data_IF_699735561437
#
_entry.id   IF_699735561437
#
_cell.length_a   1.000
_cell.length_b   1.000
_cell.length_c   1.000
_cell.angle_alpha   90.00
_cell.angle_beta   90.00
_cell.angle_gamma   90.00
#
_symmetry.space_group_name_H-M   'P 1'
#
loop_
_entity.id
_entity.type
_entity.pdbx_description
1 polymer ?
#
# COMPACT_ATOMS: atom_id res chain seq x y z
N UNK A 1 -25.83 7.66 11.02
CA UNK A 1 -25.31 6.79 10.19
C UNK A 1 -26.47 5.84 9.30
N UNK A 2 -27.21 5.22 10.13
CA UNK A 2 -27.82 3.73 9.56
C UNK A 2 -29.51 4.54 8.41
N UNK A 3 -30.00 6.01 9.54
CA UNK A 3 -30.98 6.58 8.96
C UNK A 3 -30.63 7.07 7.64
N UNK A 4 -29.75 8.22 7.33
CA UNK A 4 -28.70 8.59 6.76
C UNK A 4 -28.62 7.48 5.24
N UNK A 5 -27.85 6.81 5.51
CA UNK A 5 -28.29 5.79 4.57
C UNK A 5 -29.21 5.20 3.47
N UNK A 6 -30.35 5.43 4.65
CA UNK A 6 -31.12 4.56 4.08
C UNK A 6 -31.89 5.89 2.92
N UNK A 7 -31.79 6.94 3.80
CA UNK A 7 -32.64 8.38 3.54
C UNK A 7 -32.21 8.14 2.11
N UNK A 8 -30.85 8.76 1.79
CA UNK A 8 -30.41 8.93 0.85
C UNK A 8 -30.11 7.71 -0.35
N UNK A 9 -30.30 6.63 -0.30
CA UNK A 9 -29.86 5.46 -0.99
C UNK A 9 -28.24 4.90 -1.17
N UNK A 10 -27.57 5.35 -0.70
CA UNK A 10 -26.34 5.33 -0.01
C UNK A 10 -25.78 4.12 0.48
N UNK A 11 -25.40 3.07 0.12
CA UNK A 11 -25.14 1.74 0.78
C UNK A 11 -24.03 2.69 1.97
N UNK A 12 -23.51 1.25 2.41
CA UNK A 12 -22.78 1.55 4.41
C UNK A 12 -21.52 0.37 3.86
N UNK A 13 -20.43 1.48 4.37
CA UNK A 13 -19.25 0.12 4.49
C UNK A 13 -19.28 0.28 5.69
N UNK A 14 -18.58 -1.19 6.33
CA UNK A 14 -18.25 -1.45 7.56
C UNK A 14 -16.76 -1.98 7.68
N UNK A 15 -15.95 -1.19 8.11
CA UNK A 15 -14.34 -1.42 8.05
C UNK A 15 -13.77 -1.48 9.73
N UNK A 16 -13.61 -2.94 9.58
CA UNK A 16 -13.01 -3.61 10.87
C UNK A 16 -11.62 -3.98 10.91
N UNK A 17 -10.77 -2.75 11.95
CA UNK A 17 -9.57 -2.75 12.32
C UNK A 17 -8.90 -3.96 12.61
N UNK A 18 -7.67 -4.31 12.04
CA UNK A 18 -7.10 -5.90 12.65
C UNK A 18 -5.92 -5.48 12.42
N UNK A 19 -4.97 -4.61 13.23
CA UNK A 19 -3.80 -4.45 13.34
C UNK A 19 -2.87 -6.03 14.00
N UNK A 20 -3.75 -6.90 14.40
CA UNK A 20 -3.49 -8.01 14.93
C UNK A 20 -4.36 -9.26 15.15
N UNK A 21 -4.26 -10.17 16.20
CA UNK A 21 -5.26 -11.18 16.04
C UNK A 21 -6.56 -10.43 16.43
N UNK A 22 -7.46 -11.00 16.12
CA UNK A 22 -9.43 -10.56 15.56
C UNK A 22 -9.16 -11.24 17.51
N UNK A 23 -10.33 -10.43 17.74
CA UNK A 23 -11.05 -10.62 19.40
C UNK A 23 -12.19 -11.13 18.89
N UNK A 24 -12.97 -12.11 20.01
CA UNK A 24 -14.20 -12.41 19.54
C UNK A 24 -15.29 -11.53 19.42
N UNK A 25 -14.61 -10.37 20.46
CA UNK A 25 -14.79 -9.18 20.75
C UNK A 25 -15.54 -8.12 19.22
N UNK A 26 -14.91 -7.98 18.35
CA UNK A 26 -14.81 -7.50 16.99
C UNK A 26 -15.89 -8.20 16.52
N UNK A 27 -16.19 -9.81 16.35
CA UNK A 27 -17.20 -10.28 15.25
C UNK A 27 -18.16 -10.05 16.23
N UNK A 28 -18.51 -9.95 17.39
CA UNK A 28 -19.70 -9.62 18.17
C UNK A 28 -20.46 -8.14 18.22
N UNK A 29 -19.25 -7.31 17.52
CA UNK A 29 -19.66 -5.79 17.06
C UNK A 29 -20.00 -5.66 16.04
N UNK A 30 -19.72 -6.41 14.99
CA UNK A 30 -19.91 -6.26 14.09
C UNK A 30 -21.34 -7.19 13.26
N UNK A 31 -21.57 -7.57 14.13
CA UNK A 31 -22.99 -8.88 14.61
C UNK A 31 -24.40 -8.10 15.06
N UNK A 32 -23.82 -7.05 15.69
CA UNK A 32 -24.61 -6.62 16.53
C UNK A 32 -24.84 -5.31 15.86
N UNK A 33 -23.80 -4.67 14.80
CA UNK A 33 -24.42 -3.71 13.60
C UNK A 33 -24.85 -3.91 12.82
N UNK A 34 -24.66 -5.21 11.98
CA UNK A 34 -25.56 -5.80 11.13
C UNK A 34 -26.98 -5.82 11.13
N UNK A 35 -27.15 -6.53 12.37
CA UNK A 35 -28.67 -6.89 12.70
C UNK A 35 -29.20 -5.78 12.90
N UNK A 36 -28.84 -4.01 12.92
CA UNK A 36 -29.49 -3.12 12.89
C UNK A 36 -29.53 -2.38 11.61
N UNK A 37 -28.70 -2.75 10.52
CA UNK A 37 -28.71 -2.30 9.28
C UNK A 37 -29.82 -3.09 8.25
N UNK A 38 -30.76 -2.29 7.67
CA UNK A 38 -32.00 -2.05 6.92
C UNK A 38 -31.57 -3.29 6.09
N UNK A 39 -32.51 -4.33 6.03
CA UNK A 39 -31.85 -5.34 4.50
C UNK A 39 -32.28 -4.68 3.35
N UNK A 40 -32.79 -4.00 3.06
CA UNK A 40 -32.43 -3.08 1.88
C UNK A 40 -31.36 -2.06 1.78
N UNK A 41 -30.28 -1.79 2.22
CA UNK A 41 -29.51 -1.10 2.42
C UNK A 41 -28.27 -1.89 2.04
N UNK A 42 -27.44 -2.03 0.63
CA UNK A 42 -26.00 -2.58 0.73
C UNK A 42 -25.03 -2.36 1.35
N UNK A 43 -24.36 -3.64 1.63
CA UNK A 43 -23.20 -3.12 2.92
C UNK A 43 -21.95 -3.74 2.16
N UNK A 44 -20.70 -3.14 2.40
CA UNK A 44 -19.47 -3.57 1.93
C UNK A 44 -18.60 -4.07 3.32
N UNK A 45 -18.03 -4.52 3.41
CA UNK A 45 -17.06 -5.07 4.78
C UNK A 45 -15.53 -4.74 3.86
N UNK A 46 -15.17 -4.48 4.87
CA UNK A 46 -13.26 -3.84 4.49
C UNK A 46 -13.14 -4.08 5.75
N UNK A 47 -12.24 -5.13 5.49
CA UNK A 47 -10.93 -5.96 6.29
C UNK A 47 -9.61 -5.32 6.39
N UNK A 48 -9.78 -4.68 7.66
CA UNK A 48 -8.42 -3.36 7.12
C UNK A 48 -7.01 -4.06 8.24
N UNK A 49 -6.21 -4.69 7.66
CA UNK A 49 -5.03 -5.25 8.39
C UNK A 49 -3.90 -4.18 9.05
N UNK A 50 -4.18 -3.03 8.22
CA UNK A 50 -3.11 -1.60 8.65
C UNK A 50 -1.93 -1.91 8.26
N UNK A 51 -0.56 -1.98 8.94
CA UNK A 51 0.95 -2.03 8.75
C UNK A 51 0.45 -3.50 8.64
N UNK A 52 1.36 -4.29 7.51
CA UNK A 52 1.43 -5.43 7.35
C UNK A 52 2.98 -5.55 7.42
N UNK A 53 4.00 -6.32 7.95
CA UNK A 53 5.15 -6.41 8.28
C UNK A 53 5.90 -7.45 8.58
N UNK A 54 7.17 -7.51 8.46
CA UNK A 54 7.72 -9.00 9.17
C UNK A 54 7.24 -9.23 10.45
N UNK A 55 6.57 -8.35 11.45
CA UNK A 55 6.45 -8.82 12.77
C UNK A 55 4.65 -9.64 12.84
N UNK A 56 4.16 -9.61 11.58
CA UNK A 56 3.09 -10.01 11.29
C UNK A 56 2.82 -11.26 10.74
N UNK A 57 3.88 -12.06 10.90
CA UNK A 57 3.51 -13.35 10.01
C UNK A 57 2.25 -14.55 9.58
N UNK A 58 1.55 -13.99 10.78
CA UNK A 58 0.27 -14.78 10.84
C UNK A 58 -0.94 -14.26 10.17
N UNK A 59 -0.74 -13.19 9.40
CA UNK A 59 -1.33 -11.69 9.07
C UNK A 59 -2.50 -12.45 7.73
N UNK A 60 -2.20 -13.23 7.09
CA UNK A 60 -2.57 -14.31 6.16
C UNK A 60 -3.99 -15.16 7.25
N UNK A 61 -3.35 -16.09 7.87
CA UNK A 61 -4.73 -16.98 8.80
C UNK A 61 -5.38 -15.97 9.33
N UNK A 62 -4.72 -14.63 10.49
CA UNK A 62 -5.74 -13.90 11.22
C UNK A 62 -6.90 -13.33 10.10
N UNK A 63 -6.55 -13.28 8.93
CA UNK A 63 -7.97 -12.55 8.24
C UNK A 63 -9.08 -13.56 7.29
N UNK A 64 -8.23 -14.87 7.24
CA UNK A 64 -8.96 -16.19 7.27
C UNK A 64 -10.15 -15.89 8.24
N UNK A 65 -9.41 -16.20 9.41
CA UNK A 65 -10.57 -16.58 10.59
C UNK A 65 -11.38 -15.73 10.59
N UNK A 66 -11.01 -14.35 10.71
CA UNK A 66 -12.03 -12.53 10.82
C UNK A 66 -13.01 -13.25 9.39
N UNK A 67 -12.53 -13.38 8.11
CA UNK A 67 -13.87 -13.58 7.20
C UNK A 67 -14.45 -14.43 7.44
N UNK A 68 -14.24 -15.70 8.00
CA UNK A 68 -14.51 -16.93 8.33
C UNK A 68 -15.89 -16.78 9.29
N UNK A 69 -15.55 -16.00 10.43
CA UNK A 69 -16.78 -15.37 11.12
C UNK A 69 -17.33 -13.93 10.78
N UNK A 70 -17.18 -12.83 9.95
CA UNK A 70 -17.65 -12.01 9.07
C UNK A 70 -18.31 -12.35 7.27
N UNK A 71 -18.18 -13.01 7.03
CA UNK A 71 -18.97 -13.69 5.83
C UNK A 71 -19.79 -13.68 5.64
N UNK A 72 -20.43 -15.00 6.28
CA UNK A 72 -21.92 -15.32 7.04
C UNK A 72 -22.83 -14.29 7.36
N UNK A 73 -22.78 -13.22 8.22
CA UNK A 73 -23.20 -12.52 8.72
C UNK A 73 -24.28 -11.64 7.92
N UNK A 74 -23.74 -11.28 6.68
CA UNK A 74 -25.10 -10.98 5.55
C UNK A 74 -24.43 -11.00 4.09
N UNK A 75 -25.41 -11.08 3.08
CA UNK A 75 -25.01 -10.55 1.70
C UNK A 75 -24.06 -9.37 1.51
N UNK A 76 -22.49 -9.35 1.69
CA UNK A 76 -22.26 -8.57 1.41
C UNK A 76 -21.93 -8.24 -0.27
N UNK A 77 -21.81 -6.97 -0.42
CA UNK A 77 -21.48 -6.47 -1.85
C UNK A 77 -20.37 -6.47 -2.26
N UNK A 78 -19.49 -5.54 -1.27
CA UNK A 78 -18.09 -6.36 -1.56
C UNK A 78 -17.49 -6.58 -0.68
N UNK A 79 -16.25 -7.57 -0.55
CA UNK A 79 -15.23 -7.85 0.52
C UNK A 79 -14.29 -7.34 0.29
N UNK A 80 -12.80 -6.31 1.23
CA UNK A 80 -11.88 -6.14 0.46
C UNK A 80 -11.25 -6.20 1.73
N UNK A 81 -9.77 -6.76 1.63
CA UNK A 81 -8.68 -6.90 2.49
C UNK A 81 -7.65 -5.87 2.02
N UNK A 82 -7.43 -4.77 3.01
CA UNK A 82 -6.44 -4.00 3.12
C UNK A 82 -5.38 -3.68 3.86
N UNK A 83 -4.40 -3.60 3.01
CA UNK A 83 -3.11 -3.51 3.96
C UNK A 83 -1.67 -2.45 3.56
N UNK A 84 -1.15 -2.46 4.21
CA UNK A 84 0.64 -1.42 3.74
C UNK A 84 1.39 -2.24 4.65
N UNK A 85 2.38 -2.52 3.30
CA UNK A 85 3.98 -3.03 4.41
C UNK A 85 4.38 -2.17 3.86
N UNK A 86 4.67 -1.13 3.24
CA UNK A 86 6.24 -0.08 3.01
C UNK A 86 6.44 0.37 4.65
N UNK A 87 8.13 0.29 4.35
CA UNK A 87 8.58 0.67 5.81
C UNK A 87 8.54 2.14 6.39
N UNK A 88 8.52 2.25 7.34
CA UNK A 88 9.37 3.54 8.08
C UNK A 88 10.67 3.85 7.76
N UNK A 89 10.65 4.88 6.46
CA UNK A 89 11.93 5.46 6.11
C UNK A 89 12.70 5.91 6.75
N UNK A 90 14.40 5.15 7.67
CA UNK A 90 15.05 6.16 8.59
C UNK A 90 16.05 6.46 7.92
N UNK A 91 16.70 7.18 8.57
CA UNK A 91 17.93 7.34 8.39
C UNK A 91 19.35 5.90 8.15
N UNK A 92 19.06 5.12 9.59
CA UNK A 92 19.58 4.26 9.76
C UNK A 92 19.00 2.90 8.46
N UNK A 93 17.88 2.83 8.36
CA UNK A 93 17.56 1.90 7.05
C UNK A 93 18.27 1.87 5.82
N UNK A 94 18.72 3.34 5.70
CA UNK A 94 19.64 3.72 4.25
C UNK A 94 20.91 4.24 4.55
N UNK A 95 21.87 3.39 5.59
CA UNK A 95 23.05 3.40 6.23
C UNK A 95 23.63 2.97 5.37
N UNK A 96 23.79 1.87 4.47
CA UNK A 96 24.32 1.45 3.08
C UNK A 96 24.00 2.02 1.69
N UNK A 97 22.85 3.28 1.87
CA UNK A 97 22.45 3.58 0.57
C UNK A 97 21.28 2.85 0.05
N UNK A 98 21.51 1.67 0.23
CA UNK A 98 19.97 0.72 -0.35
C UNK A 98 19.43 0.44 0.64
N UNK A 99 18.25 -0.20 0.86
CA UNK A 99 17.55 -1.24 1.20
C UNK A 99 16.65 -1.96 0.52
N UNK A 100 16.21 -3.12 0.92
CA UNK A 100 14.84 -3.79 0.31
C UNK A 100 14.07 -4.95 1.34
N UNK A 101 12.93 -4.21 1.30
CA UNK A 101 12.04 -4.06 2.18
C UNK A 101 10.90 -5.05 1.50
N UNK A 102 10.72 -6.37 1.92
CA UNK A 102 9.48 -7.44 1.22
C UNK A 102 8.49 -6.59 1.47
N UNK A 103 7.41 -6.94 0.40
CA UNK A 103 5.81 -6.24 0.29
C UNK A 103 4.93 -7.51 0.70
N UNK A 104 5.40 -7.43 2.89
CA UNK A 104 4.85 -8.16 3.75
C UNK A 104 2.96 -8.20 3.32
N UNK A 105 2.69 -7.21 3.11
CA UNK A 105 0.89 -7.00 2.37
C UNK A 105 0.75 -7.89 1.53
N UNK A 106 1.35 -7.78 0.01
CA UNK A 106 1.56 -8.75 -0.81
C UNK A 106 1.79 -10.06 -0.61
N UNK A 107 2.54 -10.19 0.34
CA UNK A 107 2.75 -11.74 0.61
C UNK A 107 1.57 -12.15 1.28
N UNK A 108 1.26 -11.60 2.23
CA UNK A 108 0.08 -11.81 3.20
C UNK A 108 -1.20 -11.91 1.84
N UNK A 109 -1.66 -11.09 1.02
CA UNK A 109 -2.60 -11.19 0.52
C UNK A 109 -2.28 -12.56 -0.61
N UNK A 110 -1.36 -12.73 -1.28
CA UNK A 110 -1.28 -13.88 -1.83
C UNK A 110 -1.89 -15.82 -0.74
N UNK A 111 -0.44 -15.55 0.15
CA UNK A 111 -0.80 -16.84 0.79
C UNK A 111 -2.53 -16.94 0.88
N UNK A 112 -3.30 -15.82 1.30
CA UNK A 112 -4.84 -15.13 1.47
C UNK A 112 -5.26 -15.78 0.40
N UNK A 113 -5.50 -15.29 -0.52
CA UNK A 113 -5.87 -15.73 -1.78
C UNK A 113 -5.56 -17.26 -2.29
N UNK A 114 -5.13 -17.89 -1.76
CA UNK A 114 -4.34 -19.53 -2.40
C UNK A 114 -4.94 -20.49 -1.38
N UNK A 115 -6.56 -19.82 -0.47
CA UNK A 115 -6.94 -20.58 0.28
C UNK A 115 -7.85 -20.91 -0.37
N UNK A 116 -8.55 -22.37 0.06
CA UNK A 116 -9.78 -22.87 -0.52
C UNK A 116 -11.24 -22.65 -0.15
N UNK A 117 -10.93 -21.73 0.50
CA UNK A 117 -12.31 -20.59 1.03
C UNK A 117 -13.43 -20.23 0.13
N UNK A 118 -14.85 -20.80 -0.87
CA UNK A 118 -15.59 -19.97 -1.55
C UNK A 118 -15.24 -18.21 -1.72
N UNK A 119 -15.60 -18.07 -0.23
CA UNK A 119 -15.76 -16.28 -0.47
C UNK A 119 -14.37 -15.95 -1.17
N UNK A 120 -12.70 -16.17 -1.07
CA UNK A 120 -11.75 -15.94 -1.61
C UNK A 120 -12.16 -15.45 -2.72
N UNK A 121 -12.62 -16.23 -3.85
CA UNK A 121 -13.11 -15.08 -5.01
C UNK A 121 -13.39 -13.99 -5.57
N UNK A 122 -14.36 -13.98 -4.29
CA UNK A 122 -15.39 -12.18 -4.30
C UNK A 122 -14.15 -11.21 -3.23
N UNK A 123 -12.84 -11.34 -3.06
CA UNK A 123 -12.18 -11.00 -2.00
C UNK A 123 -11.89 -9.88 -3.13
N UNK A 124 -11.47 -8.45 -2.85
CA UNK A 124 -10.85 -7.28 -3.39
C UNK A 124 -9.61 -7.24 -2.65
N UNK A 125 -8.50 -6.36 -3.25
CA UNK A 125 -7.44 -6.15 -2.78
C UNK A 125 -7.19 -4.47 -2.28
N UNK A 126 -7.02 -4.17 -1.24
CA UNK A 126 -6.88 -2.77 -0.89
C UNK A 126 -4.89 -2.60 -0.50
N UNK A 127 -4.30 -1.77 -1.32
CA UNK A 127 -2.83 -1.44 -1.07
C UNK A 127 -2.98 0.25 -0.60
N UNK A 128 -2.14 0.29 0.51
CA UNK A 128 -1.80 1.66 1.55
C UNK A 128 -1.06 2.64 0.57
N UNK A 129 -0.32 1.59 -0.57
CA UNK A 129 0.91 2.20 -1.14
C UNK A 129 2.09 2.55 -0.58
N UNK A 130 3.03 3.47 -1.33
CA UNK A 130 4.68 3.21 -0.81
C UNK A 130 5.13 4.89 0.12
N UNK A 131 4.20 4.48 1.23
CA UNK A 131 4.66 5.36 2.25
C UNK A 131 3.83 4.40 3.55
N UNK A 132 4.71 4.66 4.80
CA UNK A 132 4.53 3.95 5.92
C UNK A 132 3.18 4.23 6.69
N UNK A 133 2.15 3.17 7.13
CA UNK A 133 0.93 3.63 7.68
C UNK A 133 1.19 5.03 8.74
N UNK A 134 2.00 5.50 9.42
CA UNK A 134 2.75 6.28 10.03
C UNK A 134 3.02 7.34 9.37
N UNK A 135 3.27 7.23 8.35
CA UNK A 135 3.25 8.47 7.48
C UNK A 135 2.28 9.01 6.76
N UNK A 136 1.22 8.15 6.16
CA UNK A 136 -0.15 8.29 5.80
C UNK A 136 -0.91 9.33 6.73
N UNK A 137 -0.70 8.49 8.14
CA UNK A 137 -1.84 9.02 9.32
C UNK A 137 -1.09 10.79 9.41
N UNK A 138 0.32 10.96 9.00
CA UNK A 138 0.47 12.54 9.52
C UNK A 138 0.00 13.10 8.37
N UNK A 139 -0.49 14.40 9.52
CA UNK A 139 -0.74 15.18 8.18
C UNK A 139 0.02 15.76 7.62
N UNK A 140 0.05 16.71 6.48
CA UNK A 140 1.27 17.62 5.45
C UNK A 140 2.24 18.40 6.70
N UNK A 141 3.10 18.02 6.71
CA UNK A 141 4.06 19.15 7.59
C UNK A 141 4.54 20.47 7.42
N UNK A 142 3.78 21.45 8.07
CA UNK A 142 4.04 22.50 8.49
C UNK A 142 5.23 23.04 8.61
N UNK A 143 6.44 22.27 8.53
CA UNK A 143 7.44 22.58 8.60
C UNK A 143 8.72 23.31 7.77
N UNK A 144 9.38 24.05 7.77
CA UNK A 144 11.00 24.07 7.12
C UNK A 144 11.77 23.38 7.25
N UNK A 145 12.21 22.61 6.42
CA UNK A 145 12.89 21.82 6.69
C UNK A 145 13.23 20.47 6.55
N UNK A 146 12.86 19.74 5.64
CA UNK A 146 13.24 18.28 5.81
C UNK A 146 14.55 17.73 6.05
N UNK A 147 14.84 16.47 6.41
CA UNK A 147 16.15 15.89 6.42
C UNK A 147 17.09 15.85 5.36
N UNK A 148 18.31 15.96 4.87
CA UNK A 148 19.39 16.41 4.04
C UNK A 148 19.50 15.17 3.15
N UNK A 149 18.29 14.08 3.23
CA UNK A 149 18.42 13.00 2.56
C UNK A 149 16.67 12.31 2.23
N UNK A 150 16.58 12.15 0.91
CA UNK A 150 15.62 11.79 0.43
C UNK A 150 15.68 9.70 -0.16
N UNK A 151 14.31 9.49 -0.51
CA UNK A 151 14.56 8.04 -1.18
C UNK A 151 13.61 8.09 -2.33
N UNK A 152 14.54 7.34 -3.52
CA UNK A 152 14.22 6.69 -4.25
C UNK A 152 13.88 5.62 -4.35
N UNK A 153 12.81 5.23 -4.76
CA UNK A 153 11.81 3.76 -4.43
C UNK A 153 11.38 3.13 -5.77
N UNK A 154 10.86 1.83 -5.46
CA UNK A 154 10.86 1.18 -6.58
C UNK A 154 10.62 -0.24 -6.27
N UNK A 155 8.99 -0.55 -6.84
CA UNK A 155 8.46 -1.67 -6.43
C UNK A 155 8.51 -2.59 -7.54
N UNK A 156 9.03 -4.03 -7.19
CA UNK A 156 9.43 -4.94 -7.56
C UNK A 156 8.11 -6.01 -7.49
N UNK A 157 7.94 -7.29 -7.52
CA UNK A 157 6.98 -8.20 -7.30
C UNK A 157 7.34 -8.55 -5.93
N UNK A 158 8.33 -9.11 -5.20
CA UNK A 158 8.46 -9.45 -4.07
C UNK A 158 8.63 -8.59 -2.98
N UNK A 159 8.91 -6.99 -2.88
CA UNK A 159 9.77 -6.34 -2.57
C UNK A 159 9.56 -4.58 -3.26
N UNK A 160 10.38 -3.87 -1.71
CA UNK A 160 10.38 -2.28 -2.41
C UNK A 160 11.89 -2.40 -1.98
N UNK A 161 12.40 -1.85 -3.04
CA UNK A 161 13.64 -1.16 -3.29
C UNK A 161 13.86 0.23 -3.20
N UNK A 162 14.55 0.61 -1.75
CA UNK A 162 14.89 1.93 -1.30
C UNK A 162 15.92 2.49 -1.59
N UNK A 163 16.07 3.84 -2.25
CA UNK A 163 17.76 3.99 -2.42
C UNK A 163 18.01 5.32 -2.09
N UNK A 164 18.66 5.58 -1.15
CA UNK A 164 18.98 7.34 -0.43
C UNK A 164 19.39 8.22 -1.28
N UNK A 165 19.01 9.36 -1.49
CA UNK A 165 19.33 10.51 -2.22
C UNK A 165 20.02 11.60 -1.16
N UNK A 166 20.71 12.15 -1.33
CA UNK A 166 21.28 13.45 -1.03
C UNK A 166 20.33 14.28 -1.29
N UNK A 167 19.31 15.21 -0.75
CA UNK A 167 18.75 16.52 -0.82
C UNK A 167 19.09 17.93 -0.95
N UNK A 168 20.50 18.23 -0.78
CA UNK A 168 21.26 19.51 -0.47
C UNK A 168 23.00 19.07 -1.42
N UNK A 169 23.68 19.78 -1.39
CA UNK A 169 24.51 20.28 -1.83
C UNK A 169 24.91 20.41 -3.52
N UNK A 170 26.24 20.47 -3.67
CA UNK A 170 26.37 20.66 -5.78
C UNK A 170 26.31 19.96 -6.06
N UNK A 171 26.86 18.56 -5.92
CA UNK A 171 26.71 17.40 -6.65
C UNK A 171 25.36 16.69 -6.62
N UNK A 172 24.51 17.61 -5.79
CA UNK A 172 23.00 16.34 -5.67
C UNK A 172 22.24 15.99 -7.00
N UNK A 173 22.03 16.72 -7.82
CA UNK A 173 21.88 16.39 -9.18
C UNK A 173 22.64 15.06 -9.90
N UNK A 174 23.79 14.82 -10.02
CA UNK A 174 24.14 13.82 -10.51
C UNK A 174 24.36 12.56 -9.45
N UNK A 175 24.07 12.93 -7.97
CA UNK A 175 24.28 11.51 -7.19
C UNK A 175 22.74 10.95 -7.56
N UNK A 176 21.44 12.07 -7.11
CA UNK A 176 20.36 11.31 -7.96
C UNK A 176 20.09 10.44 -9.21
N UNK A 177 20.74 11.11 -10.02
CA UNK A 177 21.30 10.44 -11.30
C UNK A 177 21.58 9.15 -11.35
N UNK A 178 22.46 8.99 -10.69
CA UNK A 178 23.40 7.95 -10.36
C UNK A 178 22.43 6.52 -9.94
N UNK A 179 21.29 7.13 -8.61
CA UNK A 179 20.27 6.38 -7.78
C UNK A 179 19.50 5.65 -9.24
N UNK A 180 18.89 6.83 -10.00
CA UNK A 180 18.18 6.55 -10.98
C UNK A 180 18.60 5.33 -11.56
N UNK A 181 19.70 5.35 -12.42
CA UNK A 181 20.39 4.85 -12.96
C UNK A 181 20.51 3.29 -12.54
N UNK A 182 20.86 2.90 -10.60
CA UNK A 182 20.68 1.80 -10.29
C UNK A 182 19.48 1.45 -9.53
N UNK A 183 18.48 2.25 -9.90
CA UNK A 183 17.12 1.32 -9.86
C UNK A 183 16.96 0.98 -11.66
N UNK A 184 17.39 1.74 -12.71
CA UNK A 184 17.05 1.29 -14.02
C UNK A 184 17.89 -0.36 -14.50
N UNK A 185 19.23 -0.52 -13.77
CA UNK A 185 19.96 -1.34 -13.43
C UNK A 185 19.07 -2.60 -12.61
N UNK A 186 18.19 -2.45 -12.36
CA UNK A 186 17.55 -3.65 -11.39
C UNK A 186 17.01 -4.71 -12.46
N UNK A 187 17.11 -6.03 -11.90
CA UNK A 187 16.73 -7.11 -12.79
C UNK A 187 15.02 -6.95 -12.96
N UNK A 188 14.66 -6.32 -12.19
CA UNK A 188 13.08 -6.37 -12.28
C UNK A 188 12.69 -5.19 -12.90
N UNK A 189 13.91 -4.20 -12.89
CA UNK A 189 13.44 -3.13 -13.77
C UNK A 189 12.32 -3.05 -14.97
N UNK A 190 10.99 -3.01 -15.19
CA UNK A 190 10.26 -3.35 -16.08
C UNK A 190 10.32 -2.61 -17.87
N UNK A 191 10.80 -1.88 -17.60
CA UNK A 191 11.13 -0.63 -18.84
C UNK A 191 10.43 0.38 -19.12
N UNK A 192 10.44 1.29 -19.54
CA UNK A 192 10.37 2.57 -19.55
C UNK A 192 8.73 2.66 -20.15
N UNK A 193 8.44 2.27 -20.67
CA UNK A 193 6.83 1.69 -21.27
C UNK A 193 6.48 1.08 -20.06
N UNK A 194 6.45 0.41 -19.19
CA UNK A 194 5.83 0.05 -18.19
C UNK A 194 4.96 1.28 -17.42
N UNK A 195 5.16 2.21 -17.49
CA UNK A 195 4.34 3.62 -16.66
C UNK A 195 5.27 4.80 -16.59
N UNK A 196 4.18 5.67 -16.44
CA UNK A 196 4.92 7.12 -16.01
C UNK A 196 6.00 6.97 -15.47
N UNK A 197 6.01 6.60 -14.12
CA UNK A 197 6.47 6.27 -13.06
C UNK A 197 7.83 5.79 -14.06
N UNK A 198 8.18 4.99 -14.36
CA UNK A 198 9.07 3.97 -15.28
C UNK A 198 9.80 5.13 -16.27
N UNK A 199 8.79 5.66 -17.06
CA UNK A 199 9.42 6.73 -17.44
C UNK A 199 10.28 7.90 -17.09
N UNK A 200 9.49 8.21 -15.74
CA UNK A 200 9.89 9.33 -14.92
C UNK A 200 11.28 8.73 -14.48
N UNK A 201 11.89 7.94 -14.07
CA UNK A 201 12.89 6.97 -13.69
C UNK A 201 14.19 7.34 -14.55
N UNK A 202 13.71 6.71 -16.21
CA UNK A 202 14.81 7.04 -17.07
C UNK A 202 14.96 8.02 -17.64
N UNK A 203 14.26 9.34 -17.65
CA UNK A 203 14.69 10.46 -17.91
C UNK A 203 15.37 11.06 -16.63
N UNK A 204 14.81 10.80 -15.50
CA UNK A 204 15.89 11.20 -14.26
C UNK A 204 17.20 10.48 -14.69
N UNK A 205 17.42 9.35 -14.91
CA UNK A 205 18.65 8.90 -15.19
C UNK A 205 19.36 9.38 -16.54
N UNK A 206 18.65 9.49 -17.80
CA UNK A 206 19.18 10.16 -18.72
C UNK A 206 19.73 11.60 -18.60
N UNK A 207 19.06 12.95 -18.08
CA UNK A 207 19.43 13.64 -18.50
C UNK A 207 18.14 14.88 -18.91
N UNK A 208 16.83 13.81 -19.18
CA UNK A 208 15.99 14.62 -20.39
C UNK A 208 14.96 15.37 -19.63
N UNK A 209 14.14 15.79 -20.56
CA UNK A 209 13.00 16.47 -19.69
C UNK A 209 12.79 18.18 -19.21
N UNK A 210 11.92 18.98 -18.81
CA UNK A 210 11.52 20.20 -18.20
C UNK A 210 12.48 20.52 -17.13
N UNK A 211 12.39 19.95 -16.23
CA UNK A 211 12.45 19.73 -14.45
C UNK A 211 13.26 18.46 -14.50
N UNK A 212 14.84 18.64 -14.35
CA UNK A 212 15.43 17.49 -13.80
C UNK A 212 15.69 17.05 -12.39
N UNK A 213 15.73 15.99 -12.41
CA UNK A 213 16.00 15.09 -10.82
C UNK A 213 14.92 15.13 -9.89
N UNK A 214 14.00 16.02 -10.31
CA UNK A 214 12.71 16.30 -9.34
C UNK A 214 12.96 16.71 -8.00
N UNK A 215 12.17 16.71 -6.97
CA UNK A 215 11.85 17.28 -5.50
C UNK A 215 11.69 16.17 -4.45
N UNK A 216 11.43 15.78 -3.42
CA UNK A 216 11.05 14.99 -2.35
C UNK A 216 9.03 14.59 -3.07
N UNK A 217 8.74 15.28 -3.63
CA UNK A 217 7.34 15.54 -4.12
C UNK A 217 6.97 14.74 -5.06
N UNK A 218 8.01 14.94 -5.83
CA UNK A 218 8.00 14.23 -7.25
C UNK A 218 8.52 12.88 -7.23
N UNK A 219 9.29 12.63 -6.40
CA UNK A 219 9.69 11.23 -6.07
C UNK A 219 8.62 10.31 -5.64
N UNK A 220 7.65 11.09 -4.63
CA UNK A 220 6.40 10.22 -3.88
C UNK A 220 5.70 9.90 -4.85
N UNK A 221 5.57 10.96 -5.52
CA UNK A 221 4.35 11.21 -7.11
C UNK A 221 5.50 9.89 -7.85
N UNK A 222 6.01 10.17 -8.34
CA UNK A 222 6.44 8.91 -9.13
C UNK A 222 6.65 7.33 -8.63
N UNK A 223 6.89 7.35 -7.80
CA UNK A 223 7.17 6.27 -6.69
C UNK A 223 5.89 5.56 -6.32
N UNK A 224 4.28 5.98 -6.20
CA UNK A 224 3.28 5.95 -6.15
C UNK A 224 2.63 5.48 -7.85
N UNK A 225 2.88 6.22 -8.31
CA UNK A 225 2.11 6.45 -9.89
C UNK A 225 2.58 4.85 -10.71
N UNK A 226 4.02 4.76 -10.23
CA UNK A 226 4.84 3.39 -10.31
C UNK A 226 4.47 2.32 -9.73
N UNK A 227 4.31 2.09 -8.42
CA UNK A 227 3.71 1.06 -7.89
C UNK A 227 2.08 0.68 -8.21
N UNK A 228 1.23 1.81 -7.80
CA UNK A 228 -0.23 1.67 -8.05
C UNK A 228 -0.60 0.88 -9.31
N UNK A 229 0.53 1.59 -10.09
CA UNK A 229 0.25 1.04 -12.05
C UNK A 229 0.56 -0.43 -12.12
N UNK A 230 1.71 -0.79 -11.53
CA UNK A 230 2.06 -2.72 -10.84
C UNK A 230 1.50 -3.21 -9.95
N UNK A 231 0.85 -2.42 -9.29
CA UNK A 231 -0.66 -3.29 -8.01
C UNK A 231 -1.70 -3.37 -9.23
N UNK A 232 -2.11 -2.44 -9.93
CA UNK A 232 -3.86 -2.73 -10.78
C UNK A 232 -3.41 -3.44 -11.33
N UNK A 233 -2.25 -3.75 -12.29
CA UNK A 233 -1.78 -5.00 -13.46
C UNK A 233 -1.72 -5.76 -12.49
N UNK A 234 -0.84 -6.68 -11.34
CA UNK A 234 -0.99 -7.99 -10.92
C UNK A 234 -2.13 -8.44 -10.14
N UNK A 235 -3.24 -7.70 -9.99
CA UNK A 235 -4.43 -8.07 -9.90
C UNK A 235 -5.38 -8.68 -11.33
N UNK A 236 -4.73 -8.10 -12.30
CA UNK A 236 -5.38 -8.86 -13.71
C UNK A 236 -5.61 -10.05 -13.87
N UNK A 237 -6.42 -10.89 -14.57
CA UNK A 237 -6.26 -12.60 -14.57
C UNK A 237 -5.04 -12.68 -16.07
#
# INVERSE_FOLDING_TARGET
MLEHARSTASGLAIRVMMPGEGDDAVAHGVRDLVARVDPAVEADLLLDLGAVRADRPDAAKESLRALDALMPLMPWRTAAVLGGGFPDVTARLLEHGTAVEPRWDWLAWRELTSSTREFVRRLEYGDYGIDSTRGIARGPSSGKGGPPWGVLRYTTDESFVLMNVLTRGDDRAAAIRAVAWEILALPDFRGATAGVGEAWLRDCARGEGPRGTGNAAIWLRAGNVQHMTYVARSLQP
#
